data_IF_501829686109
#
_entry.id   IF_501829686109
#
_cell.length_a   1.000
_cell.length_b   1.000
_cell.length_c   1.000
_cell.angle_alpha   90.00
_cell.angle_beta   90.00
_cell.angle_gamma   90.00
#
_symmetry.space_group_name_H-M   'P 1'
#
loop_
_entity.id
_entity.type
_entity.pdbx_description
1 polymer ?
#
# COMPACT_ATOMS: atom_id res chain seq x y z
N UNK A 1 -4.92 -10.86 9.30
CA UNK A 1 -5.40 -8.92 9.61
C UNK A 1 -6.56 -9.80 10.56
N UNK A 2 -6.66 -9.47 11.74
CA UNK A 2 -7.63 -9.67 12.48
C UNK A 2 -8.76 -8.32 12.75
N UNK A 3 -8.04 -6.77 12.38
CA UNK A 3 -9.19 -5.83 12.43
C UNK A 3 -9.15 -5.50 10.94
N UNK A 4 -10.84 -4.46 11.22
CA UNK A 4 -11.42 -4.31 9.73
C UNK A 4 -11.08 -2.87 9.76
N UNK A 5 -11.79 -2.21 9.01
CA UNK A 5 -11.10 -0.94 8.48
C UNK A 5 -12.06 0.07 9.79
N UNK A 6 -12.91 0.04 10.12
CA UNK A 6 -13.36 0.99 11.15
C UNK A 6 -12.68 0.58 12.61
N UNK A 7 -12.08 -0.41 13.00
CA UNK A 7 -11.64 -0.81 13.84
C UNK A 7 -10.46 -0.17 14.12
N UNK A 8 -9.30 -0.03 12.80
CA UNK A 8 -8.20 0.51 13.15
C UNK A 8 -8.16 1.67 12.48
N UNK A 9 -9.27 2.69 12.21
CA UNK A 9 -9.68 3.67 12.35
C UNK A 9 -9.74 4.31 14.08
N UNK A 10 -10.64 3.47 14.26
CA UNK A 10 -10.98 3.84 16.09
C UNK A 10 -9.78 4.02 16.73
N UNK A 11 -8.77 2.84 16.60
CA UNK A 11 -7.67 2.78 17.32
C UNK A 11 -6.49 3.50 17.12
N UNK A 12 -6.26 4.00 16.07
CA UNK A 12 -5.47 5.00 15.60
C UNK A 12 -5.75 6.54 15.57
N UNK A 13 -7.28 6.38 15.87
CA UNK A 13 -7.99 7.99 15.85
C UNK A 13 -7.82 8.71 14.56
N UNK A 14 -8.22 7.99 13.25
CA UNK A 14 -7.85 8.84 11.86
C UNK A 14 -8.51 9.44 11.82
N UNK A 15 -8.29 10.61 11.18
CA UNK A 15 -8.89 11.88 10.94
C UNK A 15 -10.01 11.48 9.89
N UNK A 16 -10.98 12.30 9.88
CA UNK A 16 -12.54 12.42 8.66
C UNK A 16 -12.21 12.87 7.68
N UNK A 17 -11.03 13.91 7.72
CA UNK A 17 -11.02 14.34 6.35
C UNK A 17 -9.61 14.17 6.04
N UNK A 18 -8.82 14.63 4.97
CA UNK A 18 -8.11 14.33 3.76
C UNK A 18 -6.87 15.02 4.54
N UNK A 19 -5.55 14.40 4.54
CA UNK A 19 -4.54 15.20 5.01
C UNK A 19 -4.15 16.00 3.93
N UNK A 20 -4.48 15.61 2.56
CA UNK A 20 -3.82 16.41 1.66
C UNK A 20 -5.04 16.48 0.55
N UNK A 21 -5.05 17.59 0.40
CA UNK A 21 -6.62 18.08 -0.41
C UNK A 21 -6.30 17.55 -1.68
N UNK A 22 -7.23 17.16 -2.33
CA UNK A 22 -7.91 16.62 -4.01
C UNK A 22 -6.54 15.60 -4.44
N UNK A 23 -6.71 15.17 -5.62
CA UNK A 23 -5.88 14.35 -5.84
C UNK A 23 -4.94 13.71 -6.17
N UNK A 24 -4.07 12.68 -5.50
CA UNK A 24 -2.70 11.99 -5.38
C UNK A 24 -2.25 10.33 -5.73
N UNK A 25 -1.40 10.15 -6.02
CA UNK A 25 -0.48 8.89 -5.70
C UNK A 25 0.04 8.91 -4.45
N UNK A 26 -0.51 8.46 -3.80
CA UNK A 26 0.53 7.95 -2.71
C UNK A 26 1.48 6.55 -2.79
N UNK A 27 2.50 7.01 -2.89
CA UNK A 27 3.93 5.61 -2.59
C UNK A 27 4.37 5.77 -1.46
N UNK A 28 4.31 3.81 -0.92
CA UNK A 28 5.09 3.87 0.58
C UNK A 28 5.52 2.31 0.38
N UNK A 29 6.91 2.49 1.13
CA UNK A 29 7.69 1.43 1.37
C UNK A 29 8.95 2.06 2.05
N UNK A 30 9.86 1.22 2.18
CA UNK A 30 11.06 1.38 3.16
C UNK A 30 12.27 1.90 2.54
N UNK A 31 12.33 1.70 1.27
CA UNK A 31 13.29 2.57 0.54
C UNK A 31 12.64 2.46 -1.18
N UNK A 32 13.57 3.78 -1.69
CA UNK A 32 13.40 4.26 -2.96
C UNK A 32 14.73 4.27 -3.85
N UNK A 33 14.41 3.81 -4.96
CA UNK A 33 15.56 3.82 -5.82
C UNK A 33 15.40 4.69 -6.56
N UNK A 34 16.33 4.62 -7.92
CA UNK A 34 16.29 5.54 -8.75
C UNK A 34 15.50 5.69 -9.80
N UNK A 35 15.20 4.03 -10.26
CA UNK A 35 14.24 3.65 -10.90
C UNK A 35 12.76 3.93 -11.04
N UNK A 36 12.46 3.87 -9.07
CA UNK A 36 11.26 4.36 -8.97
C UNK A 36 10.84 5.55 -8.80
N UNK A 37 11.76 6.29 -8.54
CA UNK A 37 11.42 7.53 -8.67
C UNK A 37 11.35 7.55 -9.91
N UNK A 38 12.20 7.59 -10.91
CA UNK A 38 11.81 7.84 -12.89
C UNK A 38 10.73 7.57 -13.14
N UNK A 39 10.00 6.41 -12.62
CA UNK A 39 8.62 5.63 -12.66
C UNK A 39 7.50 6.44 -12.10
N UNK A 40 7.41 6.72 -11.09
CA UNK A 40 6.70 8.05 -10.45
C UNK A 40 6.50 9.17 -11.05
N UNK A 41 7.59 9.83 -10.95
CA UNK A 41 7.69 10.83 -12.11
C UNK A 41 6.88 11.10 -13.58
N UNK A 42 7.92 10.14 -13.68
CA UNK A 42 6.53 9.96 -15.45
C UNK A 42 5.45 10.03 -15.07
N UNK A 43 4.65 8.63 -13.89
CA UNK A 43 3.47 8.78 -13.86
C UNK A 43 2.73 9.81 -13.09
N UNK A 44 3.10 10.81 -12.50
CA UNK A 44 2.56 12.12 -11.88
C UNK A 44 2.73 13.10 -13.50
N UNK A 45 3.36 12.94 -13.96
CA UNK A 45 3.91 13.90 -15.33
C UNK A 45 2.16 13.30 -16.10
N UNK A 46 2.11 11.73 -16.33
CA UNK A 46 0.84 11.13 -17.73
C UNK A 46 -0.33 11.57 -16.23
N UNK A 47 -0.56 11.44 -15.30
CA UNK A 47 -1.93 11.11 -14.80
C UNK A 47 -2.18 12.94 -13.92
N UNK A 48 -0.99 13.60 -14.55
CA UNK A 48 -1.14 15.40 -13.65
C UNK A 48 -2.03 15.33 -12.25
N UNK A 49 -1.43 13.87 -11.49
CA UNK A 49 -1.50 14.34 -9.92
C UNK A 49 -0.09 14.10 -9.34
N UNK A 50 0.25 14.79 -8.07
CA UNK A 50 1.09 14.83 -7.57
C UNK A 50 1.35 13.54 -6.37
N UNK A 51 2.72 13.29 -7.07
CA UNK A 51 2.88 11.73 -5.67
C UNK A 51 3.88 12.42 -4.84
N UNK A 52 3.07 11.34 -3.42
CA UNK A 52 3.48 11.62 -2.25
C UNK A 52 4.51 10.63 -1.69
N UNK A 53 5.20 11.00 -0.31
CA UNK A 53 6.04 9.82 0.08
C UNK A 53 6.34 10.57 1.47
N UNK A 54 6.67 9.43 2.21
CA UNK A 54 6.34 9.32 4.23
C UNK A 54 7.62 9.55 4.64
N UNK A 55 8.35 8.40 4.09
CA UNK A 55 10.04 8.46 4.39
C UNK A 55 11.09 9.75 4.89
N UNK A 56 11.02 10.16 5.27
CA UNK A 56 11.54 12.04 5.58
C UNK A 56 13.32 11.38 5.37
N UNK A 57 13.96 10.34 5.76
CA UNK A 57 15.23 9.62 5.84
C UNK A 57 15.68 9.89 4.07
N UNK A 58 14.69 8.77 3.94
CA UNK A 58 14.97 8.28 2.08
C UNK A 58 14.56 9.65 0.99
N UNK A 59 13.53 10.18 1.11
CA UNK A 59 13.32 11.11 0.85
C UNK A 59 14.71 12.29 0.72
N UNK A 60 15.33 12.78 1.46
CA UNK A 60 16.47 13.69 1.71
C UNK A 60 17.57 12.87 1.23
N UNK A 61 18.23 11.67 1.60
CA UNK A 61 18.96 11.01 0.99
C UNK A 61 18.90 10.41 -0.24
N UNK A 62 18.03 10.40 -1.23
CA UNK A 62 17.80 9.99 -2.19
C UNK A 62 17.33 11.43 -3.13
N UNK A 63 17.07 12.38 -2.82
CA UNK A 63 16.94 13.73 -3.05
C UNK A 63 15.43 13.39 -3.94
N UNK A 64 14.48 13.04 -3.50
CA UNK A 64 13.28 13.07 -4.29
C UNK A 64 12.52 13.69 -4.86
N UNK A 65 12.84 15.06 -4.51
CA UNK A 65 12.28 16.57 -4.69
C UNK A 65 12.93 16.71 -6.18
N UNK A 66 13.98 16.17 -6.62
CA UNK A 66 14.56 16.16 -8.43
C UNK A 66 13.74 15.71 -9.00
N UNK A 67 12.72 14.47 -8.43
CA UNK A 67 11.70 13.98 -9.31
C UNK A 67 10.33 14.32 -8.59
N UNK A 68 10.05 15.58 -8.39
CA UNK A 68 8.57 16.23 -8.33
C UNK A 68 7.95 15.51 -7.20
N UNK A 69 8.82 14.50 -6.40
CA UNK A 69 7.68 13.51 -5.37
C UNK A 69 7.94 14.23 -4.07
N UNK A 70 6.85 14.85 -3.55
CA UNK A 70 6.82 15.62 -2.38
C UNK A 70 6.69 14.46 -1.09
N UNK A 71 7.42 14.73 0.33
CA UNK A 71 7.35 14.61 1.37
C UNK A 71 6.26 15.44 2.07
N UNK A 72 5.57 13.86 2.67
CA UNK A 72 4.14 14.04 3.55
C UNK A 72 4.99 14.75 4.74
N UNK A 73 4.74 16.26 5.54
CA UNK A 73 5.20 16.67 6.59
C UNK A 73 5.09 15.76 7.98
N UNK A 74 3.80 15.61 8.09
CA UNK A 74 3.33 14.50 9.51
C UNK A 74 3.85 13.11 9.09
N UNK A 75 3.59 12.57 10.75
CA UNK A 75 3.94 11.08 10.65
C UNK A 75 3.05 10.42 11.54
N UNK A 76 3.07 9.26 11.77
CA UNK A 76 2.24 8.38 12.12
C UNK A 76 1.54 7.25 11.48
N UNK A 77 0.80 6.52 12.68
CA UNK A 77 -0.06 5.63 11.82
C UNK A 77 -1.63 5.76 11.94
N UNK A 78 -2.04 6.62 12.10
CA UNK A 78 -2.95 7.52 11.84
C UNK A 78 -2.80 8.72 10.13
N UNK A 79 -1.77 9.37 10.37
CA UNK A 79 -1.60 9.88 8.86
C UNK A 79 -1.10 8.75 7.64
N UNK A 80 -0.81 7.66 8.44
CA UNK A 80 -0.02 6.80 7.19
C UNK A 80 -1.53 6.10 6.65
N UNK A 81 -2.41 5.63 7.51
CA UNK A 81 -3.88 5.14 7.29
C UNK A 81 -4.40 6.74 6.45
N UNK A 82 -4.40 7.69 7.10
CA UNK A 82 -5.54 8.83 6.21
C UNK A 82 -5.20 8.92 4.68
N UNK A 83 -3.70 8.86 4.42
CA UNK A 83 -2.90 8.56 3.45
C UNK A 83 -3.26 7.67 2.43
N UNK A 84 -3.43 6.72 2.64
CA UNK A 84 -3.76 5.03 2.10
C UNK A 84 -5.37 5.63 1.94
N UNK A 85 -6.19 5.48 3.03
CA UNK A 85 -7.63 5.98 2.49
C UNK A 85 -8.27 6.80 1.55
N UNK A 86 -7.26 8.00 1.34
CA UNK A 86 -7.49 9.14 0.23
C UNK A 86 -6.73 9.18 -0.90
N UNK A 87 -6.49 8.46 -0.56
CA UNK A 87 -5.11 8.35 -1.96
C UNK A 87 -6.12 7.71 -3.79
N UNK A 88 -6.01 8.54 -4.68
CA UNK A 88 -6.53 7.82 -5.97
C UNK A 88 -5.72 6.96 -6.24
N UNK A 89 -4.14 7.17 -6.48
CA UNK A 89 -3.76 6.10 -6.29
C UNK A 89 -2.50 5.39 -5.60
N UNK A 90 -2.88 4.14 -5.20
CA UNK A 90 -1.83 3.97 -3.93
C UNK A 90 -0.65 2.67 -4.49
N UNK A 91 0.67 2.96 -4.54
CA UNK A 91 1.71 2.01 -4.71
C UNK A 91 2.70 2.10 -3.78
N UNK A 92 3.03 0.80 -3.75
CA UNK A 92 3.60 -0.15 -2.50
C UNK A 92 4.62 -1.06 -3.28
N UNK A 93 5.79 -0.88 -2.16
CA UNK A 93 6.56 -1.95 -2.28
C UNK A 93 6.45 -3.04 -1.03
N UNK A 94 6.04 -2.53 -0.14
CA UNK A 94 5.56 -3.20 1.35
C UNK A 94 4.37 -3.88 1.54
N UNK A 95 4.60 -4.87 2.64
CA UNK A 95 3.54 -6.22 2.70
C UNK A 95 2.38 -5.50 3.67
N UNK A 96 2.95 -4.28 4.39
CA UNK A 96 2.07 -3.15 5.10
C UNK A 96 1.08 -2.57 4.10
N UNK A 97 2.08 -1.71 3.30
CA UNK A 97 0.95 -1.27 1.85
C UNK A 97 0.32 -2.39 1.37
N UNK A 98 0.22 -3.40 1.17
CA UNK A 98 -0.41 -4.18 0.69
C UNK A 98 -1.86 -4.68 1.25
N UNK A 99 -1.19 -4.57 2.78
CA UNK A 99 -2.39 -5.17 3.86
C UNK A 99 -3.36 -3.85 3.81
N UNK A 100 -2.90 -2.94 4.04
CA UNK A 100 -3.94 -1.34 4.06
C UNK A 100 -4.63 -1.28 3.09
N UNK A 101 -3.68 -1.16 1.70
CA UNK A 101 -4.36 -1.22 0.46
C UNK A 101 -5.72 -1.81 0.24
N UNK A 102 -5.93 -3.33 0.70
CA UNK A 102 -6.52 -4.09 0.96
C UNK A 102 -7.93 -3.90 1.64
N UNK A 103 -7.33 -3.43 2.91
CA UNK A 103 -8.25 -2.67 4.22
C UNK A 103 -9.17 -1.95 3.59
N UNK A 104 -8.70 -0.65 3.08
CA UNK A 104 -9.14 0.27 2.84
C UNK A 104 -9.98 0.30 1.46
N UNK A 105 -9.73 -0.92 0.98
CA UNK A 105 -10.28 -1.34 -0.71
C UNK A 105 -9.98 -0.21 -1.80
N UNK A 106 -8.65 -0.18 -1.70
CA UNK A 106 -7.90 0.62 -2.68
C UNK A 106 -8.05 0.38 -3.91
N UNK A 107 -7.66 0.98 -4.88
CA UNK A 107 -6.74 0.64 -6.30
C UNK A 107 -5.44 0.55 -5.97
N UNK A 108 -4.70 -0.59 -5.76
CA UNK A 108 -3.38 -0.42 -5.42
C UNK A 108 -2.68 -1.05 -6.04
N UNK A 109 -1.22 -0.83 -6.35
CA UNK A 109 -0.15 -1.66 -7.13
C UNK A 109 0.88 -1.98 -6.48
N UNK A 110 1.25 -3.40 -6.22
CA UNK A 110 2.54 -3.27 -5.38
C UNK A 110 3.54 -4.01 -6.69
N UNK A 111 5.11 -2.78 -6.40
CA UNK A 111 6.31 -3.17 -7.08
C UNK A 111 7.12 -3.84 -6.83
N UNK A 112 7.07 -5.50 -7.87
CA UNK A 112 8.02 -5.87 -7.87
C UNK A 112 9.67 -5.61 -7.70
N UNK A 113 10.17 -5.59 -6.54
CA UNK A 113 11.55 -5.51 -6.74
C UNK A 113 12.42 -5.84 -7.76
N UNK A 114 13.56 -5.40 -8.47
CA UNK A 114 14.91 -6.77 -9.25
C UNK A 114 15.67 -7.27 -8.27
N UNK A 115 15.75 -7.37 -6.99
CA UNK A 115 16.45 -7.78 -6.23
C UNK A 115 15.31 -8.59 -5.42
N UNK A 116 13.69 -9.15 -5.48
CA UNK A 116 12.93 -10.09 -4.81
C UNK A 116 13.27 -11.47 -4.97
N UNK A 117 14.09 -11.76 -6.14
CA UNK A 117 14.46 -12.88 -6.24
C UNK A 117 15.25 -13.72 -5.28
N UNK A 118 15.99 -12.69 -4.48
CA UNK A 118 16.88 -12.69 -3.48
C UNK A 118 16.38 -12.71 -2.27
N UNK A 119 15.32 -11.97 -2.33
CA UNK A 119 14.66 -12.23 -0.84
C UNK A 119 13.61 -12.89 -0.54
N UNK A 120 14.32 -13.74 1.22
CA UNK A 120 13.04 -14.11 1.76
C UNK A 120 12.20 -14.27 1.90
N UNK A 121 11.60 -12.74 1.63
CA UNK A 121 10.13 -12.08 2.33
C UNK A 121 9.01 -12.41 1.71
N UNK A 122 8.58 -13.76 1.09
CA UNK A 122 7.48 -13.71 0.58
C UNK A 122 5.87 -13.15 1.17
N UNK A 123 5.92 -12.64 2.35
CA UNK A 123 4.63 -12.23 3.05
C UNK A 123 3.56 -11.47 1.93
N UNK A 124 3.94 -10.64 1.22
CA UNK A 124 3.08 -10.01 0.32
C UNK A 124 3.03 -10.68 -0.99
N UNK A 125 3.53 -11.74 -1.36
CA UNK A 125 3.31 -12.59 -2.83
C UNK A 125 1.73 -14.09 -1.86
N UNK A 126 2.44 -14.26 -1.05
CA UNK A 126 1.57 -15.48 -0.22
C UNK A 126 0.59 -14.39 0.43
N UNK A 127 0.05 -13.42 0.56
CA UNK A 127 -1.17 -12.57 1.35
C UNK A 127 -1.81 -12.28 -0.34
N UNK A 128 -1.09 -11.72 -1.53
CA UNK A 128 -1.80 -11.37 -2.51
C UNK A 128 -2.45 -12.90 -3.08
N UNK A 129 -1.68 -13.55 -3.06
CA UNK A 129 -2.23 -15.03 -3.81
C UNK A 129 -3.64 -15.58 -2.96
N UNK A 130 -3.43 -15.63 -1.62
CA UNK A 130 -4.15 -16.40 -0.55
C UNK A 130 -5.58 -15.50 -0.71
N UNK A 131 -5.91 -13.87 -1.45
CA UNK A 131 -6.82 -13.03 -1.73
C UNK A 131 -6.81 -12.78 -3.10
N UNK A 132 -6.16 -13.98 -4.31
CA UNK A 132 -6.66 -13.61 -5.39
C UNK A 132 -5.97 -12.21 -6.46
N UNK A 133 -5.31 -11.47 -5.69
CA UNK A 133 -4.64 -10.04 -6.13
C UNK A 133 -3.30 -10.52 -6.62
N UNK A 134 -2.88 -11.36 -7.36
CA UNK A 134 -1.47 -11.61 -8.12
C UNK A 134 -1.33 -10.69 -9.30
N UNK A 135 -2.16 -10.46 -9.93
CA UNK A 135 -2.45 -9.26 -10.70
C UNK A 135 -1.97 -7.86 -9.90
N UNK A 136 -1.99 -8.01 -9.00
CA UNK A 136 -1.17 -6.42 -8.74
C UNK A 136 0.26 -6.58 -8.02
N UNK A 137 0.79 -7.62 -8.25
CA UNK A 137 2.21 -7.67 -8.28
C UNK A 137 3.11 -7.59 -9.73
N UNK A 138 3.49 -6.11 -10.08
CA UNK A 138 4.18 -5.86 -10.93
C UNK A 138 5.69 -5.45 -11.03
N UNK A 139 6.65 -5.22 -12.40
CA UNK A 139 7.17 -4.90 -12.17
C UNK A 139 6.89 -3.65 -12.73
N UNK A 140 8.01 -2.63 -12.61
CA UNK A 140 7.71 -1.41 -13.17
C UNK A 140 7.28 -1.17 -14.79
N UNK A 141 8.05 -1.78 -15.56
CA UNK A 141 8.07 -2.21 -16.69
C UNK A 141 6.82 -2.45 -17.31
N UNK A 142 5.97 -3.51 -16.56
CA UNK A 142 4.49 -4.05 -16.72
C UNK A 142 3.68 -2.80 -16.65
N UNK A 143 4.32 -1.96 -14.84
CA UNK A 143 2.91 -0.91 -14.83
C UNK A 143 3.18 0.41 -15.51
N UNK A 144 4.31 0.91 -16.58
CA UNK A 144 4.03 1.83 -17.38
C UNK A 144 3.10 1.36 -18.58
N UNK A 145 3.02 0.03 -19.02
CA UNK A 145 1.87 -0.45 -20.12
C UNK A 145 0.20 -0.51 -19.91
N UNK A 146 0.31 -0.96 -18.57
CA UNK A 146 -1.37 -1.22 -18.21
C UNK A 146 -1.65 -0.08 -17.48
N UNK A 147 -3.40 -0.17 -17.69
CA UNK A 147 -4.27 0.84 -17.22
C UNK A 147 -4.00 0.42 -15.77
N UNK A 148 -3.61 2.11 -14.82
CA UNK A 148 -3.19 1.81 -13.48
C UNK A 148 -4.46 2.15 -12.84
N UNK A 149 -5.70 2.37 -13.25
CA UNK A 149 -6.76 3.08 -13.24
C UNK A 149 -7.97 1.53 -13.43
N UNK A 150 -7.40 0.02 -13.50
CA UNK A 150 -8.32 -0.59 -13.66
C UNK A 150 -8.74 -1.21 -12.12
N UNK A 151 -10.03 -1.29 -12.07
CA UNK A 151 -10.83 -1.26 -10.62
C UNK A 151 -10.31 -3.61 -9.87
N UNK A 152 -10.25 -3.32 -8.65
CA UNK A 152 -10.36 -4.57 -8.09
C UNK A 152 -11.60 -4.92 -7.67
N UNK A 153 -12.48 -5.83 -8.13
CA UNK A 153 -13.85 -6.59 -7.62
C UNK A 153 -13.30 -7.06 -6.17
N UNK A 154 -13.45 -5.66 -5.44
CA UNK A 154 -13.03 -6.66 -4.21
C UNK A 154 -14.09 -7.63 -2.84
N UNK A 155 -15.60 -7.96 -4.29
CA UNK A 155 -16.45 -8.76 -3.60
C UNK A 155 -15.54 -10.49 -2.93
N UNK A 156 -14.92 -10.89 -4.07
CA UNK A 156 -14.23 -12.44 -3.69
C UNK A 156 -12.94 -11.99 -2.96
N UNK A 157 -12.17 -10.75 -2.61
CA UNK A 157 -11.60 -10.58 -1.62
C UNK A 157 -11.39 -10.36 -0.51
N UNK A 158 -12.71 -9.73 0.28
CA UNK A 158 -13.53 -9.39 1.17
C UNK A 158 -14.11 -10.77 1.64
N UNK A 159 -14.19 -12.01 1.07
CA UNK A 159 -14.66 -13.20 1.25
C UNK A 159 -13.98 -13.96 1.43
N UNK A 160 -12.62 -14.21 0.78
CA UNK A 160 -11.36 -14.71 1.24
C UNK A 160 -10.67 -14.42 2.42
N UNK A 161 -10.52 -12.96 2.36
CA UNK A 161 -9.96 -11.96 3.64
C UNK A 161 -10.90 -12.73 5.18
N UNK A 162 -12.00 -12.59 4.97
CA UNK A 162 -13.19 -13.04 6.30
C UNK A 162 -12.50 -14.56 6.82
N UNK A 163 -12.68 -15.69 5.54
CA UNK A 163 -11.96 -16.76 5.82
C UNK A 163 -10.69 -16.97 6.19
N UNK A 164 -9.89 -16.04 6.02
CA UNK A 164 -8.45 -16.24 6.78
C UNK A 164 -8.65 -15.34 8.44
N UNK A 165 -9.65 -14.55 8.71
CA UNK A 165 -10.18 -13.86 9.72
C UNK A 165 -10.21 -14.60 10.44
N UNK A 166 -11.02 -16.19 10.25
CA UNK A 166 -11.89 -16.67 10.61
C UNK A 166 -11.01 -17.48 11.74
N UNK A 167 -10.00 -18.50 10.52
CA UNK A 167 -8.97 -19.19 11.10
C UNK A 167 -7.76 -18.68 11.60
N UNK A 168 -7.68 -17.09 11.56
CA UNK A 168 -6.61 -16.33 12.71
C UNK A 168 -7.31 -16.22 13.92
N UNK A 169 -8.81 -16.28 14.12
CA UNK A 169 -9.60 -15.73 15.60
C UNK A 169 -9.36 -17.32 16.17
N UNK A 170 -9.63 -18.27 15.64
CA UNK A 170 -9.86 -19.87 16.04
C UNK A 170 -8.51 -19.85 16.47
N UNK A 171 -7.14 -20.11 15.44
CA UNK A 171 -5.77 -20.10 16.50
C UNK A 171 -5.89 -19.52 17.65
N UNK A 172 -6.12 -18.05 17.87
CA UNK A 172 -5.80 -17.56 18.98
C UNK A 172 -6.91 -17.58 19.85
N UNK A 173 -7.98 -18.65 19.68
CA UNK A 173 -8.71 -18.73 20.65
C UNK A 173 -8.27 -20.10 21.69
N UNK A 174 -7.56 -20.59 20.73
CA UNK A 174 -7.33 -22.38 21.20
C UNK A 174 -5.95 -21.88 22.26
N UNK A 175 -5.17 -20.88 21.65
CA UNK A 175 -4.24 -20.61 22.30
C UNK A 175 -4.71 -19.98 24.01
N UNK A 176 -5.28 -18.89 23.94
CA UNK A 176 -5.62 -18.19 25.17
C UNK A 176 -6.82 -19.30 25.73
N UNK A 177 -7.67 -19.56 25.21
CA UNK A 177 -8.07 -20.75 25.99
C UNK A 177 -7.24 -22.23 26.92
N UNK A 178 -6.20 -22.09 26.48
CA UNK A 178 -5.21 -22.76 27.35
C UNK A 178 -4.30 -22.81 28.48
N UNK A 179 -4.61 -21.20 28.50
CA UNK A 179 -3.99 -20.79 29.93
C UNK A 179 -5.58 -20.40 31.03
#
# INVERSE_FOLDING_TARGET
MLFDQEEWEKIVEVKAEPIIPGKYIFYYCFGINEDIQIFLHKLSDRLQIPVYFIEAKEWTLKMCWRHKIYLVKQYGPDVYMNLVKYADLFITSSFHGTAFGTIYRKNFWYIKSKDSESSKDDRATTFLSQLGLMSRYRTINELETINLYDEIDYKPVVENLNELRIVSNQYLSNIVGTI
#
